data_IF_568414926592
#
_entry.id   IF_568414926592
#
_cell.length_a   1.000
_cell.length_b   1.000
_cell.length_c   1.000
_cell.angle_alpha   90.00
_cell.angle_beta   90.00
_cell.angle_gamma   90.00
#
_symmetry.space_group_name_H-M   'P 1'
#
loop_
_entity.id
_entity.type
_entity.pdbx_description
1 polymer ?
#
# COMPACT_ATOMS: atom_id res chain seq x y z
N UNK A 1 11.01 -8.80 9.04
CA UNK A 1 10.60 -7.64 8.22
C UNK A 1 11.15 -6.73 9.59
N UNK A 2 12.33 -5.92 9.29
CA UNK A 2 12.65 -5.26 10.11
C UNK A 2 12.63 -3.51 10.18
N UNK A 3 12.65 -2.66 10.89
CA UNK A 3 12.31 -1.25 10.83
C UNK A 3 12.62 -0.64 9.38
N UNK A 4 13.89 -0.79 9.28
CA UNK A 4 14.78 -0.82 7.95
C UNK A 4 13.84 -0.92 6.31
N UNK A 5 13.63 -2.18 6.34
CA UNK A 5 12.90 -3.17 5.74
C UNK A 5 11.50 -2.28 5.37
N UNK A 6 10.18 -2.19 6.28
CA UNK A 6 9.35 -1.26 6.38
C UNK A 6 9.98 -0.04 5.95
N UNK A 7 10.71 0.60 5.67
CA UNK A 7 10.77 1.95 5.54
C UNK A 7 10.79 2.15 4.02
N UNK A 8 11.98 1.39 3.49
CA UNK A 8 12.24 1.00 2.09
C UNK A 8 11.24 0.43 1.26
N UNK A 9 10.02 -0.31 1.99
CA UNK A 9 9.03 -0.72 1.23
C UNK A 9 8.14 0.54 0.88
N UNK A 10 7.84 0.75 2.17
CA UNK A 10 7.08 2.30 1.83
C UNK A 10 7.62 3.56 0.87
N UNK A 11 8.54 3.87 0.98
CA UNK A 11 9.47 4.86 -0.14
C UNK A 11 9.35 4.36 -1.55
N UNK A 12 9.77 2.83 -1.63
CA UNK A 12 9.32 2.09 -3.29
C UNK A 12 7.45 2.32 -3.38
N UNK A 13 7.11 2.02 -2.37
CA UNK A 13 5.14 2.33 -2.91
C UNK A 13 5.05 3.78 -3.14
N UNK A 14 5.60 4.63 -2.56
CA UNK A 14 5.24 6.40 -2.51
C UNK A 14 6.04 6.40 -4.19
N UNK A 15 7.56 6.00 -4.34
CA UNK A 15 7.81 5.60 -5.72
C UNK A 15 7.16 5.81 -6.88
N UNK A 16 6.12 4.50 -6.64
CA UNK A 16 5.21 3.50 -7.45
C UNK A 16 4.07 5.14 -8.08
N UNK A 17 3.33 5.30 -6.63
CA UNK A 17 2.73 6.51 -6.62
C UNK A 17 3.30 7.51 -7.79
N UNK A 18 4.33 7.75 -7.91
CA UNK A 18 4.77 9.39 -8.43
C UNK A 18 4.73 8.43 -10.04
N UNK A 19 5.21 7.53 -9.72
CA UNK A 19 5.18 7.17 -11.60
C UNK A 19 3.99 6.82 -12.23
N UNK A 20 3.34 6.15 -11.47
CA UNK A 20 1.69 6.19 -12.13
C UNK A 20 1.07 7.85 -12.45
N UNK A 21 1.48 8.58 -11.54
CA UNK A 21 0.87 10.08 -11.88
C UNK A 21 1.57 10.59 -12.86
N UNK A 22 2.93 10.61 -12.84
CA UNK A 22 3.48 10.51 -14.39
C UNK A 22 3.06 10.43 -15.69
N UNK A 23 2.85 9.15 -15.72
CA UNK A 23 3.13 8.47 -17.04
C UNK A 23 0.56 8.28 -17.11
N UNK A 24 -0.14 9.04 -16.54
CA UNK A 24 -1.29 8.69 -16.41
C UNK A 24 -2.01 8.85 -17.50
N UNK A 25 -1.63 10.00 -18.21
CA UNK A 25 -1.77 9.80 -19.96
C UNK A 25 -1.34 8.79 -20.82
N UNK A 26 -0.48 8.30 -20.85
CA UNK A 26 0.02 6.98 -21.03
C UNK A 26 -0.53 5.58 -20.82
N UNK A 27 -0.75 5.36 -19.67
CA UNK A 27 -1.51 4.51 -18.52
C UNK A 27 -2.81 4.23 -19.09
N UNK A 28 -3.90 5.67 -19.38
CA UNK A 28 -5.14 5.71 -20.03
C UNK A 28 -5.18 5.41 -21.41
N UNK A 29 -4.15 5.80 -22.12
CA UNK A 29 -4.61 5.63 -23.44
C UNK A 29 -4.44 4.30 -23.75
N UNK A 30 -3.38 3.47 -22.92
CA UNK A 30 -3.06 1.54 -22.99
C UNK A 30 -4.59 1.70 -22.32
N UNK A 31 -5.40 1.62 -21.26
CA UNK A 31 -6.46 1.19 -20.68
C UNK A 31 -7.71 1.41 -22.01
N UNK A 32 -7.60 2.85 -22.35
CA UNK A 32 -8.98 2.86 -23.70
C UNK A 32 -8.57 1.90 -24.61
N UNK A 33 -7.58 1.39 -25.17
CA UNK A 33 -7.29 0.96 -26.26
C UNK A 33 -7.44 -0.97 -25.92
N UNK A 34 -7.50 -1.21 -24.63
CA UNK A 34 -7.52 -2.63 -24.14
C UNK A 34 -9.22 -2.64 -23.88
N UNK A 35 -9.22 -1.85 -23.08
CA UNK A 35 -11.36 -1.79 -22.89
C UNK A 35 -12.32 -1.49 -23.12
N UNK A 36 -11.64 -0.15 -24.17
CA UNK A 36 -12.77 0.77 -25.02
C UNK A 36 -13.59 1.97 -24.42
N UNK A 37 -13.07 1.80 -23.09
CA UNK A 37 -13.56 3.09 -22.04
C UNK A 37 -13.53 4.05 -22.78
N UNK A 38 -14.08 5.44 -22.12
CA UNK A 38 -13.68 6.46 -22.46
C UNK A 38 -12.28 7.04 -22.05
N UNK A 39 -11.64 7.91 -22.32
CA UNK A 39 -10.29 8.40 -22.04
C UNK A 39 -10.48 9.15 -20.67
N UNK A 40 -11.81 10.11 -20.59
CA UNK A 40 -11.59 10.76 -18.95
C UNK A 40 -12.10 9.04 -17.77
N UNK A 41 -12.65 8.63 -18.40
CA UNK A 41 -12.71 7.58 -17.56
C UNK A 41 -12.00 6.61 -17.08
N UNK A 42 -11.18 6.42 -18.21
CA UNK A 42 -9.70 5.78 -18.12
C UNK A 42 -8.21 6.42 -17.16
N UNK A 43 -8.77 7.72 -17.32
CA UNK A 43 -7.60 8.68 -16.80
C UNK A 43 -7.87 8.63 -15.14
N UNK A 44 -9.64 9.06 -14.38
CA UNK A 44 -10.00 8.59 -13.90
C UNK A 44 -9.61 7.38 -12.61
N UNK A 45 -9.79 6.09 -13.46
CA UNK A 45 -9.20 4.90 -13.44
C UNK A 45 -7.69 5.07 -12.56
N UNK A 46 -6.84 5.71 -13.68
CA UNK A 46 -5.73 5.62 -13.22
C UNK A 46 -4.95 6.52 -11.95
N UNK A 47 -5.36 7.93 -11.60
CA UNK A 47 -5.53 8.69 -10.68
C UNK A 47 -5.80 8.12 -9.51
N UNK A 48 -7.54 7.21 -9.55
CA UNK A 48 -7.91 6.58 -8.47
C UNK A 48 -6.72 5.41 -8.52
N UNK A 49 -6.60 4.52 -8.93
CA UNK A 49 -5.51 3.65 -8.69
C UNK A 49 -4.05 4.14 -7.75
N UNK A 50 -3.83 4.98 -8.06
CA UNK A 50 -2.18 5.85 -7.37
C UNK A 50 -2.96 6.51 -6.57
N UNK A 51 -4.17 6.72 -6.20
CA UNK A 51 -4.16 7.31 -4.71
C UNK A 51 -4.46 6.00 -3.83
N UNK A 52 -4.48 4.22 -4.27
CA UNK A 52 -4.41 3.80 -3.16
C UNK A 52 -3.00 3.02 -3.04
N UNK A 53 -1.98 3.27 -3.62
CA UNK A 53 -0.50 2.94 -3.52
C UNK A 53 -0.18 4.15 -2.23
N UNK A 54 -0.45 5.06 -2.33
CA UNK A 54 0.07 5.84 -1.65
C UNK A 54 -0.71 6.16 -0.04
N UNK A 55 -2.29 5.74 0.20
CA UNK A 55 -3.14 5.45 0.80
C UNK A 55 -2.50 3.99 1.44
N UNK A 56 -1.79 3.27 1.08
CA UNK A 56 -1.98 2.04 1.59
C UNK A 56 -0.21 1.65 2.36
N UNK A 57 0.56 2.97 1.31
CA UNK A 57 1.91 2.96 2.10
C UNK A 57 1.57 3.52 3.18
N UNK A 58 0.71 4.72 3.54
CA UNK A 58 0.58 4.92 5.00
C UNK A 58 0.20 4.26 5.74
N UNK A 59 -0.80 3.06 5.57
CA UNK A 59 -1.52 2.23 6.42
C UNK A 59 -0.13 0.80 7.28
N UNK A 60 0.83 0.96 6.33
CA UNK A 60 1.76 0.37 6.92
C UNK A 60 2.59 0.37 7.94
N UNK A 61 2.35 1.93 8.54
CA UNK A 61 2.72 2.33 9.80
C UNK A 61 1.75 2.44 10.97
N UNK A 62 0.36 2.02 10.76
CA UNK A 62 -0.58 2.13 11.73
C UNK A 62 -0.87 0.56 11.76
N UNK A 63 -0.20 -0.62 12.04
CA UNK A 63 -0.06 -1.76 11.71
C UNK A 63 0.08 -2.41 13.31
N UNK A 64 -0.48 -1.61 14.40
CA UNK A 64 0.08 -1.38 15.76
C UNK A 64 -0.49 -2.82 16.44
N UNK A 65 1.05 -3.43 17.20
CA UNK A 65 0.32 -4.87 17.88
C UNK A 65 -0.05 -4.14 19.37
N UNK A 66 -0.57 -5.03 20.06
CA UNK A 66 -1.15 -4.61 21.35
C UNK A 66 -0.38 -5.36 22.81
N UNK A 67 -0.45 -4.69 23.80
CA UNK A 67 -0.10 -5.32 25.21
C UNK A 67 -1.01 -5.72 26.25
N UNK A 68 -1.41 -7.12 26.45
CA UNK A 68 -2.36 -7.15 27.23
C UNK A 68 -2.42 -7.62 28.92
N UNK A 69 -2.76 -6.67 29.80
CA UNK A 69 -2.63 -6.84 30.87
C UNK A 69 -2.70 -8.48 31.38
N UNK A 70 -1.64 -9.01 32.33
CA UNK A 70 -1.02 -10.19 32.79
C UNK A 70 -2.00 -10.59 34.09
N UNK A 71 -2.39 -11.51 34.95
CA UNK A 71 -3.28 -11.40 35.85
C UNK A 71 -1.53 -12.41 36.82
N UNK A 72 -0.16 -12.67 36.17
CA UNK A 72 1.02 -12.78 36.84
C UNK A 72 1.77 -11.57 36.37
N UNK A 73 2.69 -10.98 37.38
CA UNK A 73 3.24 -9.72 37.09
C UNK A 73 4.52 -9.42 36.35
N UNK A 74 5.09 -11.19 36.45
CA UNK A 74 5.76 -11.77 36.00
C UNK A 74 6.15 -12.07 34.39
N UNK A 75 4.90 -12.04 34.07
CA UNK A 75 4.39 -12.05 32.48
C UNK A 75 4.10 -11.06 31.45
N UNK A 76 4.65 -11.16 30.27
CA UNK A 76 3.63 -10.05 29.71
C UNK A 76 2.74 -10.53 28.21
N UNK A 77 2.15 -10.27 27.99
CA UNK A 77 1.53 -10.88 26.85
C UNK A 77 1.20 -9.77 25.33
N UNK A 78 2.15 -10.08 24.74
CA UNK A 78 2.55 -9.22 23.62
C UNK A 78 1.65 -9.64 22.49
N UNK A 79 0.74 -9.33 21.82
CA UNK A 79 0.00 -9.71 20.08
C UNK A 79 0.84 -8.61 19.42
N UNK A 80 1.57 -9.15 17.96
CA UNK A 80 2.35 -8.53 17.04
C UNK A 80 1.75 -9.14 15.72
N UNK A 81 1.36 -8.50 14.75
CA UNK A 81 1.13 -8.17 13.20
C UNK A 81 2.14 -8.91 12.50
N UNK A 82 2.05 -9.86 11.74
CA UNK A 82 2.98 -10.28 10.43
C UNK A 82 2.24 -10.41 9.26
N UNK A 83 3.29 -10.05 8.29
CA UNK A 83 2.96 -10.91 6.85
C UNK A 83 2.60 -12.72 6.75
N UNK A 84 1.72 -12.42 6.18
CA UNK A 84 1.34 -14.35 6.11
C UNK A 84 1.94 -14.70 4.75
N UNK A 85 3.15 -13.93 4.09
CA UNK A 85 4.01 -14.38 3.17
C UNK A 85 3.55 -14.00 1.96
N UNK A 86 3.54 -15.42 0.46
CA UNK A 86 3.14 -15.02 -0.68
C UNK A 86 1.65 -15.06 -1.09
N UNK A 87 1.87 -13.92 -2.12
CA UNK A 87 0.16 -13.81 -2.40
C UNK A 87 -0.13 -14.04 -4.19
N UNK A 88 -1.30 -14.98 -4.07
CA UNK A 88 -1.19 -15.23 -5.84
C UNK A 88 -2.10 -14.48 -6.62
#
# INVERSE_FOLDING_TARGET
MNVEDLHQAILAAKHNHSQNTRNASDLASIIVAENGKSFNDAMGEVKYAASFVDWFADQSLRTDGTIIPSSNPSIRHLVVHQPIGLVA
#
